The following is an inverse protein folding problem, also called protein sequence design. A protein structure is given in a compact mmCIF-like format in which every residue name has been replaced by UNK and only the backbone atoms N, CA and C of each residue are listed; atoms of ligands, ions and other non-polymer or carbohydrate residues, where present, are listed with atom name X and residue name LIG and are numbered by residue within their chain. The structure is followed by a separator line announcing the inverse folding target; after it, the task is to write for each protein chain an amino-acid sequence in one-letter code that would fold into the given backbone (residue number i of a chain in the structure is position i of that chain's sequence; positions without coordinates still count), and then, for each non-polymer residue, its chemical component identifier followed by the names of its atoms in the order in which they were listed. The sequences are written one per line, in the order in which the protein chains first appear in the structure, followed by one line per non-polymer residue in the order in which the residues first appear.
data_IF_647993519183
#
_entry.id   IF_647993519183
#
_cell.length_a   1.000
_cell.length_b   1.000
_cell.length_c   1.000
_cell.angle_alpha   90.00
_cell.angle_beta   90.00
_cell.angle_gamma   90.00
#
_symmetry.space_group_name_H-M   'P 1'
#
loop_
_entity.id
_entity.type
_entity.pdbx_description
1 polymer ?
#
# COMPACT_ATOMS: atom_id res chain seq x y z
N UNK A 1 9.21 -24.24 10.80
CA UNK A 1 9.37 -23.70 9.20
C UNK A 1 9.63 -24.66 8.23
N UNK A 2 11.04 -25.78 8.23
CA UNK A 2 11.67 -26.84 7.53
C UNK A 2 10.38 -27.60 6.84
N UNK A 3 9.27 -28.09 8.04
CA UNK A 3 8.00 -28.84 7.74
C UNK A 3 7.36 -27.99 6.61
N UNK A 4 6.92 -26.84 6.63
CA UNK A 4 6.01 -26.42 5.94
C UNK A 4 7.21 -26.07 4.41
N UNK A 5 7.94 -26.32 3.95
CA UNK A 5 8.64 -25.59 2.97
C UNK A 5 7.75 -26.22 1.69
N UNK A 6 7.61 -27.90 1.43
CA UNK A 6 7.11 -28.18 0.41
C UNK A 6 5.50 -28.33 0.68
N UNK A 7 4.61 -27.63 1.56
CA UNK A 7 3.48 -27.58 1.52
C UNK A 7 2.58 -26.37 1.24
N UNK A 8 3.28 -25.14 0.33
CA UNK A 8 3.07 -24.30 -0.08
C UNK A 8 4.15 -23.46 -0.70
N UNK A 9 3.60 -22.47 -1.55
CA UNK A 9 4.53 -21.41 -2.11
C UNK A 9 5.34 -20.27 -1.25
N UNK A 10 4.39 -20.29 -0.07
CA UNK A 10 4.61 -19.10 1.14
C UNK A 10 4.51 -19.68 2.17
N UNK A 11 5.55 -19.34 3.03
CA UNK A 11 5.04 -20.08 4.76
C UNK A 11 4.82 -18.15 5.40
N UNK A 12 4.14 -18.02 6.30
CA UNK A 12 4.16 -17.20 7.60
C UNK A 12 4.39 -17.88 8.39
N UNK A 13 4.90 -17.07 9.33
CA UNK A 13 4.90 -17.47 10.75
C UNK A 13 3.95 -16.62 11.98
N UNK A 14 3.56 -16.91 12.68
CA UNK A 14 2.51 -16.61 13.54
C UNK A 14 2.63 -17.21 14.70
N UNK A 15 2.42 -16.98 16.04
CA UNK A 15 2.52 -17.20 17.46
C UNK A 15 0.94 -17.12 18.26
N UNK A 16 1.10 -17.92 18.97
CA UNK A 16 -0.11 -18.66 19.58
C UNK A 16 -1.19 -17.31 20.52
N UNK A 17 -0.51 -16.11 21.04
CA UNK A 17 -0.87 -15.04 21.56
C UNK A 17 -0.84 -13.80 20.91
N UNK A 18 -1.64 -13.75 19.70
CA UNK A 18 -2.05 -12.80 18.91
C UNK A 18 -3.13 -12.40 18.41
N UNK A 19 -3.63 -11.28 18.53
CA UNK A 19 -4.51 -10.64 18.05
C UNK A 19 -4.53 -10.21 16.13
N UNK A 20 -4.84 -10.85 15.46
CA UNK A 20 -5.54 -10.34 14.09
C UNK A 20 -6.64 -9.78 13.49
N UNK A 21 -6.00 -8.47 12.83
CA UNK A 21 -7.03 -7.56 12.33
C UNK A 21 -8.16 -8.54 11.14
N UNK A 22 -9.36 -7.57 11.07
CA UNK A 22 -10.25 -8.74 10.29
C UNK A 22 -10.04 -8.53 8.88
N UNK A 23 -9.89 -9.97 8.22
CA UNK A 23 -9.86 -10.21 6.97
C UNK A 23 -8.24 -9.63 6.61
N UNK A 24 -7.67 -10.13 7.78
CA UNK A 24 -6.04 -10.18 7.64
C UNK A 24 -5.43 -11.33 6.69
N UNK A 25 -6.05 -12.55 6.09
CA UNK A 25 -6.00 -13.41 5.03
C UNK A 25 -6.00 -13.05 3.87
N UNK A 26 -7.08 -12.11 3.35
CA UNK A 26 -7.40 -11.60 1.82
C UNK A 26 -5.85 -10.45 1.74
N UNK A 27 -5.83 -9.51 3.18
CA UNK A 27 -5.45 -8.80 2.98
C UNK A 27 -3.69 -8.99 2.90
N UNK A 28 -3.36 -10.36 3.10
CA UNK A 28 -1.66 -10.92 3.42
C UNK A 28 -1.82 -11.33 1.61
N UNK A 29 -2.72 -12.44 1.15
CA UNK A 29 -2.86 -12.89 -0.14
C UNK A 29 -2.48 -11.64 -0.77
N UNK A 30 -3.00 -10.74 -1.06
CA UNK A 30 -3.42 -10.03 -2.29
C UNK A 30 -2.01 -8.65 -2.29
N UNK A 31 -1.41 -9.19 -0.95
CA UNK A 31 -0.28 -8.01 -1.18
C UNK A 31 1.16 -8.54 -1.08
N UNK A 32 0.91 -9.91 -1.11
CA UNK A 32 1.78 -11.37 -1.57
C UNK A 32 2.17 -11.09 -3.24
N UNK A 33 0.80 -11.26 -3.87
CA UNK A 33 0.47 -11.60 -5.15
C UNK A 33 0.95 -10.29 -5.72
N UNK A 34 0.60 -8.91 -5.43
CA UNK A 34 1.08 -7.88 -6.13
C UNK A 34 2.75 -7.40 -6.00
N UNK A 35 3.17 -8.12 -5.22
CA UNK A 35 4.61 -8.06 -5.21
C UNK A 35 5.55 -9.60 -5.23
N UNK A 36 4.30 -10.15 -6.08
CA UNK A 36 4.68 -11.37 -6.98
C UNK A 36 6.29 -11.52 -8.57
N UNK A 37 6.32 -10.16 -8.78
CA UNK A 37 7.05 -9.65 -9.67
C UNK A 37 9.20 -9.25 -9.10
N UNK A 38 8.48 -8.71 -7.62
CA UNK A 38 9.19 -8.34 -7.12
C UNK A 38 10.04 -8.86 -6.81
N UNK A 39 11.73 -8.37 -6.19
CA UNK A 39 12.35 -9.42 -5.35
C UNK A 39 12.65 -8.71 -4.16
N UNK A 40 11.74 -9.75 -3.21
CA UNK A 40 11.77 -9.58 -1.36
C UNK A 40 12.26 -10.69 -0.70
N UNK A 41 12.55 -10.73 0.08
CA UNK A 41 12.86 -12.07 1.15
C UNK A 41 11.96 -12.10 2.31
N UNK A 42 11.84 -10.91 2.98
CA UNK A 42 10.89 -10.93 4.09
C UNK A 42 9.58 -10.14 4.11
N UNK A 43 8.48 -10.22 3.97
CA UNK A 43 7.45 -9.36 4.00
C UNK A 43 6.98 -9.91 5.47
N UNK A 44 7.07 -7.93 6.16
CA UNK A 44 6.16 -7.64 7.46
C UNK A 44 4.96 -7.88 7.78
N UNK A 45 4.34 -8.49 8.05
CA UNK A 45 2.67 -7.81 8.45
C UNK A 45 2.41 -7.32 10.19
N UNK A 46 3.56 -7.43 10.99
CA UNK A 46 3.77 -7.04 12.49
C UNK A 46 5.12 -6.07 12.60
N UNK A 47 5.56 -5.38 13.14
CA UNK A 47 6.71 -4.99 13.17
C UNK A 47 7.25 -5.69 14.71
N UNK A 48 6.46 -6.29 15.49
CA UNK A 48 7.09 -6.94 16.70
C UNK A 48 7.65 -7.71 16.63
N UNK A 49 8.68 -8.47 16.73
CA UNK A 49 8.63 -10.04 17.12
C UNK A 49 8.99 -10.88 15.56
N UNK A 50 8.89 -12.35 15.81
CA UNK A 50 8.93 -12.76 14.77
C UNK A 50 7.31 -13.02 14.43
N UNK A 51 6.30 -12.34 14.46
CA UNK A 51 4.89 -12.77 14.08
C UNK A 51 4.95 -12.01 13.09
N UNK A 52 4.12 -12.37 12.06
CA UNK A 52 3.62 -11.95 11.12
C UNK A 52 4.60 -11.99 9.73
N UNK A 53 5.90 -12.46 10.07
CA UNK A 53 7.12 -13.03 8.92
C UNK A 53 6.57 -13.91 8.16
N UNK A 54 6.45 -13.65 6.59
CA UNK A 54 6.63 -14.45 5.52
C UNK A 54 7.35 -14.58 4.93
N UNK A 55 7.87 -15.86 4.23
CA UNK A 55 8.72 -15.87 3.28
C UNK A 55 8.24 -16.95 2.12
N UNK A 56 8.96 -16.56 0.83
CA UNK A 56 8.91 -17.38 -0.10
C UNK A 56 9.31 -18.95 0.25
N UNK A 57 8.88 -20.10 0.08
CA UNK A 57 9.15 -21.86 0.59
C UNK A 57 10.42 -21.64 0.12
N UNK A 58 11.13 -21.28 -1.43
CA UNK A 58 12.35 -21.86 -1.52
C UNK A 58 13.33 -21.40 -0.53
N UNK A 59 12.93 -20.33 -0.03
CA UNK A 59 14.38 -19.24 0.54
C UNK A 59 14.08 -19.84 1.91
N UNK A 60 13.09 -20.65 2.79
CA UNK A 60 12.91 -21.36 3.54
C UNK A 60 14.04 -21.94 4.30
N UNK A 61 14.77 -22.89 3.65
CA UNK A 61 16.46 -23.76 3.51
C UNK A 61 17.36 -22.54 4.22
N UNK A 62 17.52 -21.94 3.75
CA UNK A 62 18.68 -20.97 3.85
C UNK A 62 18.28 -20.12 5.34
N UNK A 63 16.85 -19.97 5.68
CA UNK A 63 16.77 -18.97 6.97
C UNK A 63 16.53 -19.96 7.99
N UNK A 64 16.57 -21.04 7.67
CA UNK A 64 16.21 -22.33 8.93
C UNK A 64 17.66 -22.76 9.22
N UNK A 65 18.55 -22.71 8.54
CA UNK A 65 19.71 -23.48 8.56
C UNK A 65 20.53 -22.43 9.36
N UNK A 66 20.30 -21.20 8.55
CA UNK A 66 20.89 -20.30 9.50
C UNK A 66 20.30 -19.74 10.88
N UNK A 67 19.00 -19.79 11.20
CA UNK A 67 18.46 -19.76 12.37
C UNK A 67 19.02 -20.72 13.57
N UNK A 68 19.00 -22.12 12.39
CA UNK A 68 19.76 -23.51 13.70
C UNK A 68 21.31 -23.01 13.47
N UNK A 69 21.67 -22.81 13.61
CA UNK A 69 23.72 -22.22 13.35
C UNK A 69 23.91 -21.72 14.69
N UNK A 70 22.90 -20.33 14.76
CA UNK A 70 22.79 -19.54 15.65
C UNK A 70 21.57 -19.29 16.68
N UNK A 71 20.65 -19.63 16.92
CA UNK A 71 19.48 -20.16 17.53
C UNK A 71 19.83 -19.62 19.18
N UNK A 72 21.08 -20.38 19.49
CA UNK A 72 21.76 -20.09 21.03
C UNK A 72 21.99 -18.36 21.38
N UNK A 73 22.82 -17.81 20.14
CA UNK A 73 23.55 -17.28 20.45
C UNK A 73 22.49 -15.67 20.54
N UNK A 74 21.56 -15.47 19.72
CA UNK A 74 20.76 -14.67 19.43
C UNK A 74 19.37 -15.02 19.33
N UNK A 75 18.40 -13.74 20.09
CA UNK A 75 16.78 -14.92 19.27
C UNK A 75 16.75 -14.54 17.78
N UNK A 76 15.72 -14.76 17.45
CA UNK A 76 15.34 -14.96 16.03
C UNK A 76 15.35 -14.06 15.34
N UNK A 77 14.78 -12.84 15.86
CA UNK A 77 14.21 -11.71 15.49
C UNK A 77 15.62 -11.12 15.14
N UNK A 78 16.68 -11.16 15.62
CA UNK A 78 17.79 -10.44 15.58
C UNK A 78 18.39 -11.25 14.39
N UNK A 79 18.29 -12.59 14.10
CA UNK A 79 19.21 -13.39 13.52
C UNK A 79 18.50 -13.34 12.06
N UNK A 80 16.99 -13.02 12.22
CA UNK A 80 16.29 -12.40 10.32
C UNK A 80 17.40 -11.03 10.02
N UNK A 81 17.39 -10.15 11.14
CA UNK A 81 18.39 -8.78 10.95
C UNK A 81 19.43 -9.34 10.25
N UNK A 82 20.39 -10.68 10.62
CA UNK A 82 21.72 -10.50 10.36
C UNK A 82 21.69 -11.21 9.09
N UNK A 83 21.11 -12.14 8.66
CA UNK A 83 20.31 -12.62 7.86
C UNK A 83 20.58 -11.60 6.62
N UNK A 84 19.59 -10.37 6.64
CA UNK A 84 19.73 -9.16 5.42
C UNK A 84 21.19 -8.63 5.50
N UNK A 85 21.76 -8.16 7.03
CA UNK A 85 23.23 -7.88 6.73
C UNK A 85 24.49 -8.59 6.41
N UNK A 86 24.11 -9.62 6.41
CA UNK A 86 25.15 -10.70 5.52
C UNK A 86 24.96 -10.75 4.28
N UNK A 87 23.68 -10.65 3.81
CA UNK A 87 23.39 -10.45 2.41
C UNK A 87 23.55 -9.58 1.54
N UNK A 88 23.40 -8.20 2.44
CA UNK A 88 23.20 -6.91 1.63
C UNK A 88 24.19 -5.81 1.95
N UNK A 89 24.43 -6.06 3.07
CA UNK A 89 25.45 -4.75 3.59
C UNK A 89 27.01 -4.96 3.37
N UNK A 90 27.43 -4.07 2.80
CA UNK A 90 28.99 -4.08 2.73
C UNK A 90 29.67 -3.25 3.55
N UNK A 91 30.84 -3.84 4.02
CA UNK A 91 31.69 -3.18 5.12
C UNK A 91 32.13 -2.07 5.11
N UNK A 92 32.57 -1.34 3.45
CA UNK A 92 33.11 -0.62 3.04
C UNK A 92 31.78 0.92 2.64
N UNK A 93 30.60 0.51 3.05
CA UNK A 93 29.74 1.19 3.02
C UNK A 93 29.40 2.18 4.51
N UNK A 94 28.55 2.73 4.23
CA UNK A 94 27.80 3.42 5.59
C UNK A 94 26.39 2.85 5.90
N UNK A 95 25.83 3.10 7.43
CA UNK A 95 24.80 2.55 8.01
C UNK A 95 23.50 2.88 7.32
N UNK A 96 23.64 4.21 6.99
CA UNK A 96 22.35 4.10 5.89
C UNK A 96 22.41 3.28 4.14
N UNK A 97 23.69 3.46 4.08
CA UNK A 97 23.51 2.30 2.70
C UNK A 97 23.07 1.05 2.87
N UNK A 98 23.79 0.23 4.31
CA UNK A 98 22.95 -1.40 4.83
C UNK A 98 21.47 -0.82 4.65
N UNK A 99 20.90 0.31 5.83
CA UNK A 99 19.38 0.27 5.83
C UNK A 99 18.89 0.16 4.59
N UNK A 100 18.95 0.94 4.03
CA UNK A 100 18.42 1.20 2.39
C UNK A 100 18.16 -0.22 1.71
N UNK A 101 19.45 -1.01 1.72
CA UNK A 101 19.50 -2.55 0.80
C UNK A 101 19.02 -3.12 1.90
N UNK A 102 18.70 -3.44 2.94
CA UNK A 102 18.00 -4.09 3.84
C UNK A 102 16.84 -3.89 3.73
N UNK A 103 16.17 -2.61 3.85
CA UNK A 103 14.41 -2.29 3.37
C UNK A 103 13.92 -2.42 1.99
N UNK A 104 14.99 -2.78 0.66
CA UNK A 104 14.50 -3.29 -0.46
C UNK A 104 13.92 -5.10 0.12
N UNK A 105 14.31 -5.77 0.60
CA UNK A 105 14.45 -7.45 0.42
C UNK A 105 13.53 -7.36 1.88
N UNK A 106 12.98 -6.48 2.84
CA UNK A 106 12.27 -6.52 4.07
C UNK A 106 11.35 -5.66 4.35
N UNK A 107 10.43 -5.59 3.18
CA UNK A 107 9.10 -4.86 2.66
C UNK A 107 7.89 -5.05 3.73
N UNK A 108 7.79 -3.91 3.96
CA UNK A 108 6.53 -3.80 5.45
C UNK A 108 4.95 -3.54 5.28
N UNK A 109 4.37 -4.45 5.22
CA UNK A 109 2.85 -3.84 4.94
C UNK A 109 2.38 -3.25 6.37
N UNK A 110 1.76 -1.99 5.80
CA UNK A 110 1.56 -0.87 7.04
C UNK A 110 -0.08 -0.65 6.41
N UNK A 111 -1.01 -0.98 7.71
CA UNK A 111 -1.04 -0.97 9.01
C UNK A 111 -0.73 -2.42 9.42
N UNK A 112 0.08 -2.51 9.99
CA UNK A 112 0.11 -3.76 11.01
C UNK A 112 -1.31 -4.38 11.61
N UNK A 113 -1.34 -6.27 10.97
CA UNK A 113 -2.45 -6.77 11.19
C UNK A 113 -1.99 -7.75 12.48
N UNK A 114 -1.39 -7.77 12.99
CA UNK A 114 -1.50 -8.61 13.93
C UNK A 114 -0.30 -7.88 15.29
N UNK A 115 -1.44 -8.31 16.48
CA UNK A 115 -0.95 -7.55 17.68
C UNK A 115 -0.44 -8.66 18.73
N UNK A 116 0.61 -8.30 19.44
CA UNK A 116 0.70 -9.67 20.21
C UNK A 116 0.23 -9.24 21.91
N UNK A 117 -0.74 -9.98 22.39
CA UNK A 117 -1.16 -9.57 23.96
C UNK A 117 -1.17 -10.33 24.83
N UNK A 118 0.57 -11.41 25.08
CA UNK A 118 1.12 -12.39 25.70
C UNK A 118 1.74 -11.04 26.85
N UNK A 119 0.83 -10.65 28.03
CA UNK A 119 1.69 -9.83 29.22
C UNK A 119 2.87 -10.45 29.76
N UNK A 120 3.06 -11.81 30.24
CA UNK A 120 3.85 -12.84 30.69
C UNK A 120 4.82 -13.25 29.61
N UNK A 121 6.23 -12.95 29.37
CA UNK A 121 6.92 -13.43 28.83
C UNK A 121 7.50 -14.89 29.68
N UNK A 122 8.06 -15.43 28.54
CA UNK A 122 9.14 -17.12 29.09
C UNK A 122 10.39 -16.63 29.93
N UNK A 123 10.70 -15.51 29.37
CA UNK A 123 11.81 -14.50 30.15
C UNK A 123 11.53 -14.28 31.58
N UNK A 124 12.58 -14.85 32.74
CA UNK A 124 11.74 -14.31 33.97
C UNK A 124 11.76 -12.63 34.16
N UNK A 125 10.92 -12.92 34.53
CA UNK A 125 10.68 -11.23 35.22
C UNK A 125 10.30 -10.23 33.96
N UNK A 126 10.06 -10.65 32.97
CA UNK A 126 10.05 -10.07 31.61
C UNK A 126 8.65 -10.10 31.09
N UNK A 127 7.67 -8.68 31.32
CA UNK A 127 6.53 -8.14 31.07
C UNK A 127 6.58 -7.46 29.70
N UNK A 128 5.88 -8.20 29.27
CA UNK A 128 5.50 -7.19 27.74
C UNK A 128 4.45 -6.54 27.45
N UNK A 129 4.75 -5.14 27.46
CA UNK A 129 3.60 -4.07 26.93
C UNK A 129 3.57 -3.91 25.86
N UNK A 130 4.71 -3.80 25.04
CA UNK A 130 4.91 -3.29 23.45
C UNK A 130 3.57 -3.62 23.04
N UNK A 131 3.24 -2.75 22.52
CA UNK A 131 1.78 -2.08 21.35
C UNK A 131 2.66 -1.86 20.47
N UNK A 132 2.56 -2.85 19.06
CA UNK A 132 2.97 -2.14 17.64
C UNK A 132 2.09 -0.68 17.21
N UNK A 133 3.27 -0.19 16.87
CA UNK A 133 2.94 1.25 16.86
C UNK A 133 1.86 2.00 15.33
N UNK A 134 1.57 0.55 14.71
CA UNK A 134 0.66 0.46 13.15
C UNK A 134 -0.14 0.08 13.39
N UNK A 135 -0.74 -0.54 14.95
CA UNK A 135 -1.71 -1.52 15.15
C UNK A 135 -3.31 -0.83 15.53
N UNK A 136 -4.18 -1.24 14.74
CA UNK A 136 -5.18 -0.46 15.00
C UNK A 136 -5.21 0.96 14.14
N UNK A 137 -4.11 1.25 13.58
CA UNK A 137 -4.05 2.36 12.97
C UNK A 137 -5.28 2.12 11.82
N UNK A 138 -6.06 2.88 10.66
CA UNK A 138 -6.64 2.84 9.46
C UNK A 138 -5.83 2.05 8.64
N UNK A 139 -6.49 1.73 7.50
CA UNK A 139 -6.03 1.39 6.59
C UNK A 139 -5.71 3.01 5.71
N UNK A 140 -4.32 3.89 5.74
CA UNK A 140 -4.63 4.35 4.69
C UNK A 140 -4.67 4.57 3.49
N UNK A 141 -4.52 3.26 2.96
CA UNK A 141 -4.88 2.70 1.44
C UNK A 141 -5.98 2.27 1.47
N UNK A 142 -7.14 2.71 0.89
CA UNK A 142 -8.39 1.87 0.26
C UNK A 142 -7.96 1.09 -1.08
N UNK A 143 -8.39 -0.38 -0.41
CA UNK A 143 -7.78 -1.10 -1.34
C UNK A 143 -9.37 -0.78 -2.54
N UNK A 144 -8.94 -1.05 -3.36
CA UNK A 144 -9.94 -0.30 -4.67
C UNK A 144 -9.34 -1.18 -6.09
N UNK A 145 -10.08 -1.35 -7.18
CA UNK A 145 -10.36 -2.16 -8.31
C UNK A 145 -10.95 -0.85 -9.24
N UNK A 146 -9.79 -0.62 -9.93
CA UNK A 146 -10.28 0.82 -10.77
C UNK A 146 -10.21 -0.04 -12.43
N UNK A 147 -10.85 0.64 -13.51
CA UNK A 147 -10.80 -0.08 -14.63
C UNK A 147 -9.64 0.27 -15.28
N UNK A 148 -8.88 -0.58 -16.42
CA UNK A 148 -7.19 -0.27 -16.62
C UNK A 148 -7.80 1.46 -17.33
N UNK A 149 -6.69 2.05 -17.44
CA UNK A 149 -6.76 3.60 -17.58
C UNK A 149 -4.60 3.75 -18.07
N UNK A 150 -4.33 4.25 -18.90
CA UNK A 150 -3.42 5.24 -18.75
C UNK A 150 -3.40 6.28 -18.00
N UNK A 151 -2.69 6.53 -16.81
CA UNK A 151 -3.01 7.82 -15.65
C UNK A 151 -1.92 8.49 -16.03
N UNK A 152 -1.73 9.70 -16.18
CA UNK A 152 -0.91 11.10 -16.00
C UNK A 152 -1.23 12.30 -15.20
N UNK A 153 -0.41 13.04 -15.03
CA UNK A 153 -0.68 14.33 -14.10
C UNK A 153 0.74 15.07 -14.62
N UNK A 154 0.29 16.99 -14.02
CA UNK A 154 1.55 17.79 -14.33
C UNK A 154 1.84 17.81 -12.92
N UNK A 155 1.38 17.65 -11.76
CA UNK A 155 1.60 17.35 -10.54
C UNK A 155 3.17 17.34 -10.01
N UNK A 156 4.00 17.52 -9.57
CA UNK A 156 4.93 17.44 -9.13
C UNK A 156 5.02 15.97 -7.72
N UNK A 157 5.10 14.73 -7.98
CA UNK A 157 5.29 13.80 -6.95
C UNK A 157 5.81 14.12 -6.03
N UNK A 158 5.70 13.58 -4.79
CA UNK A 158 6.32 13.32 -3.35
C UNK A 158 7.01 12.59 -2.98
N UNK A 159 8.19 12.14 -2.32
CA UNK A 159 8.31 11.16 -1.92
C UNK A 159 8.10 9.52 -2.85
N UNK A 160 7.59 9.64 -4.08
CA UNK A 160 8.20 8.78 -4.51
C UNK A 160 6.66 7.73 -4.89
N UNK A 161 5.45 8.43 -4.16
CA UNK A 161 4.13 8.63 -3.64
C UNK A 161 3.74 8.72 -5.18
N UNK A 162 2.88 7.93 -6.23
CA UNK A 162 3.01 8.07 -7.75
C UNK A 162 1.43 7.88 -7.97
N UNK A 163 0.97 8.40 -8.83
CA UNK A 163 -0.85 8.33 -9.05
C UNK A 163 -0.97 7.04 -10.04
N UNK A 164 -0.06 6.38 -10.76
CA UNK A 164 0.18 4.74 -11.13
C UNK A 164 0.08 3.75 -9.74
N UNK A 165 0.62 3.71 -9.17
CA UNK A 165 0.37 2.95 -7.76
C UNK A 165 -0.70 3.37 -7.23
N UNK A 166 -1.29 4.68 -7.56
CA UNK A 166 -2.89 5.17 -6.66
C UNK A 166 -3.43 4.17 -7.29
N UNK A 167 -3.73 4.60 -8.22
CA UNK A 167 -4.78 4.03 -9.68
C UNK A 167 -5.00 2.59 -9.62
N UNK A 168 -3.57 1.82 -9.01
CA UNK A 168 -4.05 0.43 -9.25
C UNK A 168 -4.10 -0.10 -7.59
N UNK A 169 -4.35 0.70 -6.87
CA UNK A 169 -4.36 0.22 -5.35
C UNK A 169 -3.25 0.06 -4.27
N UNK A 170 -2.59 0.32 -5.11
CA UNK A 170 -0.88 -0.27 -4.14
C UNK A 170 0.08 0.78 -3.59
N UNK A 171 -0.86 2.23 -3.77
CA UNK A 171 -0.10 3.01 -2.71
C UNK A 171 -1.04 4.07 -3.17
N UNK A 172 -0.85 5.41 -2.07
CA UNK A 172 -1.36 6.24 -2.14
C UNK A 172 -0.69 7.44 -2.90
N UNK A 173 -1.05 8.68 -3.44
CA UNK A 173 -0.55 9.68 -4.37
C UNK A 173 0.05 11.00 -3.22
N UNK A 174 0.83 11.04 -3.44
CA UNK A 174 1.33 12.43 -2.33
C UNK A 174 2.30 13.19 -3.37
N UNK A 175 1.40 14.84 -3.68
CA UNK A 175 2.06 15.72 -4.90
C UNK A 175 2.43 16.53 -4.07
N UNK A 176 3.28 17.38 -4.58
CA UNK A 176 3.16 19.39 -3.70
C UNK A 176 2.13 19.76 -4.60
N UNK A 177 1.72 20.83 -3.72
CA UNK A 177 0.37 21.57 -3.57
C UNK A 177 0.35 22.02 -5.30
N UNK A 178 -0.45 22.05 -5.59
CA UNK A 178 -1.57 22.48 -7.11
C UNK A 178 -1.37 23.58 -7.39
N UNK A 179 -1.12 23.96 -8.56
CA UNK A 179 -1.49 25.29 -8.69
C UNK A 179 -2.69 25.20 -10.17
N UNK A 180 -3.06 26.81 -10.49
CA UNK A 180 -4.32 26.54 -12.01
C UNK A 180 -3.72 26.18 -12.88
N UNK A 181 -4.22 25.26 -13.50
CA UNK A 181 -4.19 24.75 -14.76
C UNK A 181 -3.36 22.93 -14.60
N UNK A 182 -2.56 22.69 -13.75
CA UNK A 182 -2.95 21.26 -12.94
C UNK A 182 -3.49 20.61 -13.27
N UNK A 183 -3.46 19.19 -13.80
CA UNK A 183 -4.10 18.28 -13.80
C UNK A 183 -3.95 16.88 -13.73
N UNK A 184 -4.87 15.89 -13.39
CA UNK A 184 -4.77 14.30 -13.20
C UNK A 184 -5.51 13.70 -14.44
N UNK A 185 -5.04 13.03 -14.99
CA UNK A 185 -6.19 12.34 -16.42
C UNK A 185 -6.01 11.05 -16.25
N UNK A 186 -7.27 10.55 -16.89
CA UNK A 186 -7.47 9.17 -16.62
C UNK A 186 -8.00 9.08 -18.19
N UNK A 187 -6.94 8.09 -18.63
CA UNK A 187 -7.24 7.60 -20.42
C UNK A 187 -7.72 6.20 -20.49
N UNK A 188 -8.82 6.26 -20.68
CA UNK A 188 -9.30 4.41 -21.27
C UNK A 188 -9.17 4.35 -22.48
N UNK A 189 -8.61 3.02 -22.71
CA UNK A 189 -8.27 2.78 -23.67
C UNK A 189 -9.42 2.55 -24.56
N UNK A 190 -10.80 1.72 -24.06
CA UNK A 190 -11.85 1.57 -24.48
C UNK A 190 -13.00 2.47 -24.32
N UNK A 191 -14.05 2.53 -24.31
CA UNK A 191 -15.04 3.43 -23.81
C UNK A 191 -15.31 2.34 -22.46
N UNK A 192 -15.65 3.23 -21.45
CA UNK A 192 -15.99 2.88 -20.15
C UNK A 192 -17.56 3.34 -19.76
N UNK A 193 -18.29 2.16 -19.38
CA UNK A 193 -19.26 3.28 -18.75
C UNK A 193 -19.05 3.68 -17.13
N UNK A 194 -18.90 4.92 -16.87
CA UNK A 194 -18.49 4.82 -15.53
C UNK A 194 -19.95 5.42 -15.08
N UNK A 195 -20.70 5.23 -14.14
CA UNK A 195 -21.69 5.46 -13.32
C UNK A 195 -21.58 6.93 -11.81
N UNK A 196 -20.45 6.54 -11.26
CA UNK A 196 -20.07 7.23 -10.41
C UNK A 196 -18.63 7.08 -10.24
N UNK A 197 -17.78 8.35 -9.70
CA UNK A 197 -16.40 8.64 -9.41
C UNK A 197 -16.35 8.76 -7.32
N UNK A 198 -15.23 8.57 -7.03
CA UNK A 198 -14.62 9.38 -5.65
C UNK A 198 -13.53 9.78 -5.50
N UNK A 199 -13.17 10.31 -5.24
CA UNK A 199 -11.56 11.40 -5.23
C UNK A 199 -12.04 11.51 -3.48
N UNK A 200 -11.06 10.60 -2.51
CA UNK A 200 -10.79 10.76 -1.87
C UNK A 200 -8.99 11.65 -1.27
N UNK A 201 -9.16 12.44 -0.36
CA UNK A 201 -8.12 13.70 -0.25
C UNK A 201 -8.15 13.75 1.14
N UNK A 202 -7.04 14.27 1.50
CA UNK A 202 -6.20 14.11 2.89
C UNK A 202 -6.30 12.71 3.63
N UNK A 203 -5.61 13.39 5.20
CA UNK A 203 -5.34 12.43 5.89
C UNK A 203 -5.32 12.95 7.40
N UNK A 204 -5.46 11.88 8.07
CA UNK A 204 -5.22 12.45 9.25
C UNK A 204 -3.89 13.23 10.42
N UNK A 205 -2.94 12.37 9.57
CA UNK A 205 -1.67 13.01 10.18
C UNK A 205 -1.59 14.44 9.11
N UNK A 206 -2.12 14.69 8.33
CA UNK A 206 -1.96 15.99 6.99
C UNK A 206 -3.07 16.37 6.54
N UNK A 207 -3.61 17.08 7.74
CA UNK A 207 -5.25 17.38 7.44
C UNK A 207 -5.47 18.71 6.30
N UNK A 208 -4.35 19.25 6.25
CA UNK A 208 -4.02 20.37 5.10
C UNK A 208 -3.86 19.87 4.15
N UNK A 209 -3.84 18.49 3.84
CA UNK A 209 -3.70 18.18 2.45
C UNK A 209 -4.24 17.59 1.49
N UNK A 210 -5.58 18.17 0.98
CA UNK A 210 -6.68 18.27 0.56
C UNK A 210 -6.35 18.44 -0.73
N UNK A 211 -7.59 18.31 -1.75
CA UNK A 211 -7.93 18.48 -2.89
C UNK A 211 -8.98 19.93 -2.79
N UNK A 212 -8.91 21.03 -2.41
CA UNK A 212 -10.11 21.92 -2.45
C UNK A 212 -9.86 22.91 -4.03
N UNK A 213 -11.21 23.30 -4.06
CA UNK A 213 -11.74 24.09 -5.78
C UNK A 213 -11.36 23.56 -6.81
N UNK A 214 -11.40 22.00 -6.74
CA UNK A 214 -11.18 21.22 -8.29
C UNK A 214 -12.63 20.85 -9.27
N UNK A 215 -12.21 21.12 -10.38
CA UNK A 215 -13.36 20.47 -11.10
C UNK A 215 -13.42 18.64 -11.51
N UNK A 216 -14.43 17.90 -12.25
CA UNK A 216 -14.27 17.23 -12.54
C UNK A 216 -15.15 17.14 -14.01
N UNK A 217 -13.79 17.51 -15.47
CA UNK A 217 -14.43 17.22 -16.65
C UNK A 217 -14.46 15.71 -17.23
N UNK A 218 -15.40 15.57 -18.02
CA UNK A 218 -15.50 14.16 -18.98
C UNK A 218 -15.60 14.52 -20.13
N UNK A 219 -14.96 13.65 -21.24
CA UNK A 219 -15.01 13.28 -22.75
C UNK A 219 -15.75 12.33 -23.08
N UNK A 220 -16.95 12.44 -23.54
CA UNK A 220 -17.68 11.56 -23.51
C UNK A 220 -17.20 10.69 -25.00
N UNK A 221 -17.88 9.50 -24.82
CA UNK A 221 -17.62 8.83 -26.79
C UNK A 221 -19.07 9.28 -27.36
N UNK A 222 -18.31 9.02 -28.72
CA UNK A 222 -19.30 10.08 -29.95
C UNK A 222 -19.86 8.61 -30.62
N UNK A 223 -20.47 8.06 -29.93
CA UNK A 223 -21.27 6.73 -30.83
C UNK A 223 -22.99 6.69 -30.90
N UNK A 224 -22.93 6.22 -32.01
CA UNK A 224 -24.50 6.82 -32.38
C UNK A 224 -25.77 6.45 -31.37
N UNK A 225 -26.19 7.66 -31.21
CA UNK A 225 -27.28 7.22 -30.16
C UNK A 225 -27.58 7.65 -28.31
N UNK A 226 -25.99 8.45 -28.10
CA UNK A 226 -26.15 9.03 -27.03
C UNK A 226 -26.46 10.35 -26.77
N UNK A 227 -27.74 10.56 -26.00
CA UNK A 227 -28.29 11.67 -26.15
C UNK A 227 -28.03 12.41 -24.61
N UNK A 228 -27.31 13.33 -25.14
CA UNK A 228 -26.62 14.28 -23.72
C UNK A 228 -27.79 15.04 -23.62
N UNK A 229 -28.34 14.74 -22.12
CA UNK A 229 -29.20 16.00 -21.76
C UNK A 229 -29.30 17.28 -22.12
N UNK A 230 -30.49 18.12 -21.90
CA UNK A 230 -29.38 19.50 -22.11
C UNK A 230 -28.95 20.26 -20.67
N UNK A 231 -29.24 20.40 -20.06
CA UNK A 231 -28.43 20.55 -18.90
C UNK A 231 -26.76 20.14 -18.71
N UNK A 232 -26.32 19.09 -19.25
CA UNK A 232 -25.30 18.44 -19.86
C UNK A 232 -25.28 18.96 -21.18
N UNK A 233 -25.66 19.64 -21.73
CA UNK A 233 -25.08 20.30 -22.97
C UNK A 233 -24.29 21.85 -22.55
N UNK A 234 -24.99 22.28 -21.58
CA UNK A 234 -24.43 23.87 -21.36
C UNK A 234 -23.50 23.87 -20.37
N UNK A 235 -22.67 22.60 -20.17
CA UNK A 235 -21.75 22.72 -19.29
C UNK A 235 -20.60 21.80 -19.57
N UNK A 236 -20.74 21.94 -21.15
CA UNK A 236 -19.82 21.72 -22.38
C UNK A 236 -18.30 22.92 -22.36
N UNK A 237 -17.23 22.87 -22.27
CA UNK A 237 -16.22 23.13 -22.23
C UNK A 237 -15.38 23.12 -24.02
N UNK A 238 -14.45 24.66 -23.95
CA UNK A 238 -14.09 24.92 -25.48
C UNK A 238 -13.32 23.64 -26.12
N UNK A 239 -12.47 23.04 -25.08
CA UNK A 239 -11.69 21.83 -25.45
C UNK A 239 -13.04 20.39 -26.03
N UNK A 240 -13.98 20.51 -25.95
CA UNK A 240 -15.03 19.72 -25.93
C UNK A 240 -15.51 18.18 -24.38
N UNK A 241 -15.07 19.11 -23.71
CA UNK A 241 -15.28 17.80 -22.57
C UNK A 241 -16.61 18.45 -21.74
N UNK A 242 -17.00 17.76 -20.75
CA UNK A 242 -17.91 18.36 -20.07
C UNK A 242 -17.54 18.37 -18.40
N UNK A 243 -18.15 19.76 -17.95
CA UNK A 243 -18.18 19.25 -16.36
C UNK A 243 -19.21 18.74 -15.39
N UNK A 244 -18.99 17.68 -14.91
CA UNK A 244 -19.73 17.17 -13.90
C UNK A 244 -20.02 16.99 -12.98
N UNK A 245 -19.26 18.25 -12.63
CA UNK A 245 -18.88 18.39 -10.76
C UNK A 245 -17.69 19.17 -10.03
N UNK A 246 -17.80 19.71 -8.54
CA UNK A 246 -16.76 20.19 -7.70
C UNK A 246 -16.57 19.17 -6.74
N UNK A 247 -15.35 18.95 -6.49
CA UNK A 247 -15.14 17.06 -6.12
C UNK A 247 -15.68 17.58 -4.51
N UNK A 248 -16.69 17.17 -4.09
CA UNK A 248 -17.65 16.94 -2.79
C UNK A 248 -18.63 16.20 -2.82
N UNK A 249 -18.30 14.94 -3.33
CA UNK A 249 -19.70 14.13 -3.33
C UNK A 249 -19.89 13.12 -2.81
N UNK A 250 -20.62 12.38 -1.71
CA UNK A 250 -20.13 10.89 -1.52
C UNK A 250 -22.03 10.31 -1.20
N UNK A 251 -22.01 9.30 -2.30
CA UNK A 251 -23.61 8.59 -2.08
C UNK A 251 -22.79 7.42 -2.60
N UNK A 252 -23.83 6.34 -2.44
CA UNK A 252 -23.31 4.25 -2.23
C UNK A 252 -23.93 3.90 -3.41
N UNK A 253 -22.18 2.73 -3.56
CA UNK A 253 -22.75 1.87 -4.50
C UNK A 253 -23.30 1.84 -5.71
N UNK A 254 -22.83 1.16 -6.96
CA UNK A 254 -21.42 0.22 -7.02
C UNK A 254 -20.75 0.15 -8.25
N UNK A 255 -19.90 1.36 -8.76
CA UNK A 255 -18.93 1.55 -9.45
C UNK A 255 -17.91 2.65 -9.50
N UNK A 256 -16.93 2.61 -8.88
CA UNK A 256 -16.00 3.54 -7.99
C UNK A 256 -15.11 3.20 -8.56
N UNK A 257 -14.74 4.80 -9.17
CA UNK A 257 -12.93 4.92 -9.24
C UNK A 257 -12.47 5.33 -8.14
N UNK A 258 -11.52 4.84 -7.30
CA UNK A 258 -11.43 5.58 -6.20
C UNK A 258 -9.99 6.00 -6.72
N UNK A 259 -9.36 6.93 -6.07
CA UNK A 259 -8.17 7.44 -6.30
C UNK A 259 -7.89 8.21 -3.97
N UNK A 260 -7.12 7.81 -3.99
CA UNK A 260 -6.45 8.70 -2.79
C UNK A 260 -5.56 9.77 -2.93
N UNK A 261 -6.09 11.00 -3.26
CA UNK A 261 -5.00 11.88 -3.66
C UNK A 261 -4.32 13.16 -2.07
N UNK A 262 -3.08 13.52 -1.58
CA UNK A 262 -2.51 13.37 -0.69
C UNK A 262 -2.11 14.51 -1.58
N UNK A 263 -2.22 15.91 -1.13
CA UNK A 263 -1.35 17.38 -1.54
C UNK A 263 -0.65 18.09 -0.41
N UNK A 264 0.13 17.66 -0.40
CA UNK A 264 1.07 18.70 0.46
C UNK A 264 0.88 20.56 0.26
N UNK A 265 0.57 20.77 1.51
CA UNK A 265 0.19 21.95 1.32
C UNK A 265 1.74 23.16 1.68
N UNK A 266 2.00 23.81 1.54
CA UNK A 266 2.79 24.98 2.06
C UNK A 266 2.22 25.75 3.08
#
# INVERSE_FOLDING_TARGET
MMYAQEKGIYYIQLEDDIIAKQNYFNTIKNFALQLSSEEWMILEFSQLGFIGKMFQAPDLTLIVEFIFMFYKEKPIDWLLDHILWVKVCNPEKDAKHCDRQKANLRIRFRPSLFQHVGLHSSLTGKIQKLTDKDYMKPLLLKIHVNPPAEVSTSLKVYQGHTLEKTYMGEDFFWAITPVAGDYILFKFDKPVNVESYLFHSGNQEHPGDMLLNTSVDVLPFKGEGLEISKETKDKRLEDGYFRIGNAYLRLVKMSLIFLNLILKQF
#
